data_IF_064855663812
#
_entry.id   IF_064855663812
#
_cell.length_a   1.000
_cell.length_b   1.000
_cell.length_c   1.000
_cell.angle_alpha   90.00
_cell.angle_beta   90.00
_cell.angle_gamma   90.00
#
_symmetry.space_group_name_H-M   'P 1'
#
loop_
_entity.id
_entity.type
_entity.pdbx_description
1 polymer ?
#
# COMPACT_ATOMS: atom_id res chain seq x y z
N UNK A 1 6.83 -40.16 -29.51
CA UNK A 1 6.04 -40.15 -28.37
C UNK A 1 6.43 -38.95 -27.67
N UNK A 2 5.61 -38.17 -27.19
CA UNK A 2 5.65 -36.78 -26.59
C UNK A 2 6.59 -36.30 -26.05
N UNK A 3 6.35 -34.96 -26.84
CA UNK A 3 7.21 -33.25 -26.35
C UNK A 3 7.19 -33.43 -24.93
N UNK A 4 8.69 -32.82 -25.13
CA UNK A 4 9.15 -32.47 -23.91
C UNK A 4 8.44 -30.92 -23.29
N UNK A 5 7.54 -30.83 -22.51
CA UNK A 5 6.39 -30.09 -21.91
C UNK A 5 7.61 -28.93 -21.41
N UNK A 6 8.01 -28.27 -22.14
CA UNK A 6 9.01 -26.81 -21.70
C UNK A 6 7.51 -26.11 -20.64
N UNK A 7 7.62 -26.50 -19.63
CA UNK A 7 6.91 -26.00 -18.37
C UNK A 7 7.17 -24.05 -18.54
N UNK A 8 6.35 -23.19 -19.59
CA UNK A 8 6.55 -21.94 -19.14
C UNK A 8 7.26 -21.23 -18.19
N UNK A 9 8.64 -20.91 -18.48
CA UNK A 9 9.32 -20.08 -17.14
C UNK A 9 7.99 -18.97 -16.76
N UNK A 10 7.65 -18.87 -15.36
CA UNK A 10 6.89 -18.07 -14.93
C UNK A 10 7.18 -16.72 -15.36
N UNK A 11 6.26 -16.09 -16.14
CA UNK A 11 6.46 -15.01 -16.71
C UNK A 11 6.46 -13.50 -15.82
N UNK A 12 7.74 -13.03 -15.53
CA UNK A 12 7.77 -11.51 -15.13
C UNK A 12 7.06 -11.75 -13.71
N UNK A 13 6.91 -11.55 -12.69
CA UNK A 13 6.33 -11.26 -11.83
C UNK A 13 6.16 -9.92 -11.53
N UNK A 14 4.85 -9.21 -11.95
CA UNK A 14 4.74 -7.77 -12.03
C UNK A 14 5.25 -7.20 -11.05
N UNK A 15 6.65 -6.69 -10.94
CA UNK A 15 6.99 -5.56 -10.73
C UNK A 15 6.59 -4.12 -10.26
N UNK A 16 6.24 -3.78 -8.87
CA UNK A 16 5.57 -3.01 -8.55
C UNK A 16 6.59 -1.75 -9.16
N UNK A 17 6.35 -0.49 -9.71
CA UNK A 17 7.08 0.18 -9.79
C UNK A 17 6.91 1.50 -9.42
N UNK A 18 7.20 3.09 -9.19
CA UNK A 18 6.98 4.11 -8.41
C UNK A 18 5.51 4.08 -8.97
N UNK A 19 5.10 4.33 -10.28
CA UNK A 19 4.30 5.09 -10.96
C UNK A 19 2.98 4.02 -11.05
N UNK A 20 3.13 2.95 -10.71
CA UNK A 20 1.96 1.80 -9.99
C UNK A 20 1.93 1.99 -8.63
N UNK A 21 2.78 1.90 -8.25
CA UNK A 21 2.26 2.38 -6.78
C UNK A 21 1.89 3.73 -6.45
N UNK A 22 2.19 4.76 -7.15
CA UNK A 22 1.38 5.95 -6.60
C UNK A 22 0.01 6.02 -7.10
N UNK A 23 -0.46 5.41 -8.18
CA UNK A 23 -1.51 5.35 -9.05
C UNK A 23 -2.76 4.29 -7.90
N UNK A 24 -2.13 3.15 -7.45
CA UNK A 24 -3.00 2.06 -6.86
C UNK A 24 -2.93 3.10 -5.15
N UNK A 25 -2.21 4.01 -4.85
CA UNK A 25 -2.12 4.39 -3.73
C UNK A 25 -3.58 5.94 -3.65
N UNK A 26 -3.41 6.50 -5.27
CA UNK A 26 -4.36 7.98 -5.36
C UNK A 26 -5.79 7.11 -5.68
N UNK A 27 -5.78 5.83 -6.16
CA UNK A 27 -7.14 5.10 -6.35
C UNK A 27 -7.46 4.60 -5.07
N UNK A 28 -6.90 4.41 -3.78
CA UNK A 28 -7.39 4.42 -2.51
C UNK A 28 -7.48 5.52 -2.64
N UNK A 29 -7.23 6.43 -2.04
CA UNK A 29 -7.59 8.03 -1.49
C UNK A 29 -8.68 8.11 -1.94
N UNK A 30 -8.75 8.06 -3.79
CA UNK A 30 -10.46 8.23 -4.36
C UNK A 30 -11.50 7.96 -3.66
N UNK A 31 -10.83 6.46 -3.68
CA UNK A 31 -12.18 5.40 -2.80
C UNK A 31 -12.46 5.73 -1.46
N UNK A 32 -11.58 6.45 -0.85
CA UNK A 32 -11.58 6.80 0.78
C UNK A 32 -12.86 8.12 0.87
N UNK A 33 -12.48 8.95 -0.42
CA UNK A 33 -12.89 10.00 -0.64
C UNK A 33 -14.91 10.04 -0.86
N UNK A 34 -14.76 8.83 -1.85
CA UNK A 34 -16.09 8.37 -2.14
C UNK A 34 -16.54 7.40 -0.97
N UNK A 35 -16.33 7.13 0.11
CA UNK A 35 -16.95 6.52 1.00
C UNK A 35 -17.23 7.95 1.85
N UNK A 36 -16.74 8.86 1.91
CA UNK A 36 -16.92 10.06 2.46
C UNK A 36 -17.96 10.49 2.31
N UNK A 37 -17.67 10.60 1.42
CA UNK A 37 -19.24 11.60 0.23
C UNK A 37 -20.74 10.55 0.48
N UNK A 38 -20.43 8.93 0.51
CA UNK A 38 -21.79 8.56 0.84
C UNK A 38 -21.97 8.62 1.88
N UNK A 39 -21.48 8.52 3.04
CA UNK A 39 -21.69 8.78 4.59
C UNK A 39 -22.47 10.03 4.40
N UNK A 40 -21.75 11.34 3.95
CA UNK A 40 -21.97 12.49 3.93
C UNK A 40 -23.52 12.65 3.50
N UNK A 41 -24.29 11.84 2.47
CA UNK A 41 -25.29 12.27 1.71
C UNK A 41 -26.14 10.65 2.83
N UNK A 42 -25.69 10.41 3.70
CA UNK A 42 -26.75 9.53 4.70
C UNK A 42 -26.73 8.24 4.85
N UNK A 43 -25.46 7.62 3.73
CA UNK A 43 -25.49 6.25 3.89
C UNK A 43 -25.08 5.61 5.14
N UNK A 44 -25.19 4.29 5.50
CA UNK A 44 -24.79 3.66 7.23
C UNK A 44 -22.89 3.70 6.74
N UNK A 45 -22.48 3.81 7.61
CA UNK A 45 -21.18 3.45 7.47
C UNK A 45 -20.88 2.05 7.55
N UNK A 46 -21.92 1.18 7.88
CA UNK A 46 -21.94 -0.29 7.53
C UNK A 46 -22.47 -1.14 6.78
N UNK A 47 -23.18 0.26 5.87
CA UNK A 47 -23.63 -0.23 4.80
C UNK A 47 -23.35 -1.33 3.73
N UNK A 48 -23.50 -2.22 3.27
CA UNK A 48 -22.82 -2.82 1.95
C UNK A 48 -21.43 -2.00 0.99
N UNK A 49 -22.18 -1.02 0.48
CA UNK A 49 -21.75 -0.58 -0.36
C UNK A 49 -20.18 0.36 0.46
N UNK A 50 -20.80 1.10 1.19
CA UNK A 50 -19.53 1.60 2.27
C UNK A 50 -18.30 0.21 2.24
N UNK A 51 -19.23 -0.81 3.24
CA UNK A 51 -18.25 -1.55 3.29
C UNK A 51 -17.03 -1.99 2.11
N UNK A 52 -17.69 -2.28 1.29
CA UNK A 52 -17.20 -2.93 -0.18
C UNK A 52 -16.38 -1.64 -0.36
N UNK A 53 -16.16 -0.55 -0.47
CA UNK A 53 -14.97 0.10 -0.55
C UNK A 53 -13.87 0.04 0.17
N UNK A 54 -14.54 0.23 1.57
CA UNK A 54 -13.42 -0.09 3.08
C UNK A 54 -12.85 -1.37 2.22
N UNK A 55 -13.30 -2.60 2.01
CA UNK A 55 -12.08 -3.38 1.38
C UNK A 55 -11.67 -3.36 0.34
N UNK A 56 -11.81 -2.35 -0.52
CA UNK A 56 -11.04 -2.46 -2.10
C UNK A 56 -9.96 -1.57 -1.40
N UNK A 57 -9.62 -0.80 -0.42
CA UNK A 57 -8.84 0.09 -0.07
C UNK A 57 -7.96 -0.84 0.97
N UNK A 58 -8.35 -1.37 1.69
CA UNK A 58 -7.74 -2.71 2.13
C UNK A 58 -6.52 -3.75 1.54
N UNK A 59 -7.58 -4.04 0.37
CA UNK A 59 -6.55 -5.14 -0.41
C UNK A 59 -5.88 -4.57 -1.57
N UNK A 60 -5.78 -2.93 -1.81
CA UNK A 60 -4.88 -2.09 -2.39
C UNK A 60 -3.71 -2.40 -1.24
N UNK A 61 -4.11 -1.82 -0.35
CA UNK A 61 -2.97 -2.10 0.74
C UNK A 61 -2.00 -3.43 0.62
N UNK A 62 -2.74 -4.57 1.40
CA UNK A 62 -2.67 -6.04 1.41
C UNK A 62 -1.94 -5.96 -0.14
N UNK A 63 -1.93 -5.50 -1.49
CA UNK A 63 -1.49 -5.75 -2.72
C UNK A 63 -0.16 -5.37 -2.70
N UNK A 64 0.23 -4.37 -2.06
CA UNK A 64 1.38 -3.42 -2.45
C UNK A 64 2.07 -4.23 -1.41
N UNK A 65 1.99 -4.68 -0.08
CA UNK A 65 2.85 -5.24 1.34
C UNK A 65 3.05 -6.53 1.02
N UNK A 66 2.14 -7.22 0.12
CA UNK A 66 2.95 -8.57 -0.75
C UNK A 66 3.94 -8.28 -1.59
N UNK A 67 3.50 -7.42 -2.92
CA UNK A 67 4.72 -7.73 -3.71
C UNK A 67 5.74 -7.06 -3.50
N UNK A 68 5.52 -5.73 -2.48
CA UNK A 68 6.96 -5.28 -1.71
C UNK A 68 7.52 -5.95 -0.69
N UNK A 69 7.21 -7.24 -0.31
CA UNK A 69 7.41 -8.10 0.65
C UNK A 69 7.55 -7.13 2.14
N UNK A 70 6.81 -6.28 2.48
CA UNK A 70 6.60 -5.56 3.28
C UNK A 70 6.68 -6.20 4.77
N UNK A 71 7.14 -6.24 5.93
CA UNK A 71 6.93 -6.97 7.34
C UNK A 71 5.91 -6.24 8.77
N UNK A 72 5.17 -6.87 9.38
CA UNK A 72 5.06 -5.93 10.22
C UNK A 72 5.71 -5.79 11.41
N UNK A 73 5.41 -4.75 11.69
CA UNK A 73 6.70 -4.29 13.32
C UNK A 73 6.32 -5.11 14.41
N UNK A 74 6.40 -4.96 15.17
CA UNK A 74 5.84 -5.43 16.78
C UNK A 74 4.39 -5.68 17.05
N UNK A 75 3.70 -4.14 16.43
CA UNK A 75 2.89 -3.85 16.42
C UNK A 75 1.77 -4.36 15.69
N UNK A 76 1.99 -4.88 15.08
CA UNK A 76 1.37 -5.58 14.10
C UNK A 76 1.22 -4.99 12.94
N UNK A 77 1.48 -3.59 12.27
CA UNK A 77 1.36 -2.71 11.52
C UNK A 77 2.33 -2.62 10.59
N UNK A 78 2.50 -2.08 9.13
CA UNK A 78 3.37 -1.95 7.96
C UNK A 78 3.86 -0.92 8.13
N UNK A 79 4.97 -0.21 7.71
CA UNK A 79 5.50 1.30 7.49
C UNK A 79 4.68 1.70 6.25
N UNK A 80 3.91 1.13 5.58
CA UNK A 80 3.04 1.48 4.24
C UNK A 80 1.69 1.88 5.05
N UNK A 81 1.37 0.77 6.11
CA UNK A 81 -0.61 1.61 7.16
C UNK A 81 0.20 3.01 7.86
N UNK A 82 1.69 2.69 8.35
CA UNK A 82 1.76 4.01 9.41
C UNK A 82 1.77 5.26 8.46
N UNK A 83 2.36 5.05 7.44
CA UNK A 83 2.45 6.27 6.34
C UNK A 83 1.14 7.04 6.16
N UNK A 84 0.45 6.20 5.66
CA UNK A 84 -1.00 6.51 4.73
C UNK A 84 -1.87 7.11 6.46
N UNK A 85 -2.11 6.56 7.31
CA UNK A 85 -2.81 7.57 8.16
C UNK A 85 -2.30 9.01 7.97
N UNK A 86 -0.99 9.51 7.98
CA UNK A 86 -0.70 10.36 8.35
C UNK A 86 -1.22 11.37 7.37
N UNK A 87 -0.62 10.72 6.03
CA UNK A 87 -0.82 11.12 4.72
C UNK A 87 -2.77 11.54 4.29
N UNK A 88 -3.37 10.28 4.76
CA UNK A 88 -4.87 10.80 4.93
C UNK A 88 -5.43 11.56 5.72
N UNK A 89 -4.17 11.83 6.66
CA UNK A 89 -4.71 13.36 7.72
C UNK A 89 -4.10 14.57 7.25
N UNK A 90 -3.90 14.63 6.31
CA UNK A 90 -3.37 15.55 5.89
C UNK A 90 -2.17 16.10 6.17
N UNK A 91 -1.14 15.14 6.85
CA UNK A 91 0.24 15.53 7.67
C UNK A 91 1.19 14.82 6.83
N UNK A 92 2.52 15.34 7.25
CA UNK A 92 3.40 14.20 6.93
C UNK A 92 3.58 13.14 7.90
N UNK A 93 4.35 12.40 7.11
CA UNK A 93 4.55 11.02 8.48
C UNK A 93 5.97 10.94 8.91
N UNK A 94 6.06 10.88 9.92
CA UNK A 94 7.27 10.44 10.64
C UNK A 94 7.32 9.14 11.54
N UNK A 95 8.46 8.39 10.93
CA UNK A 95 9.11 7.30 12.39
C UNK A 95 10.19 6.99 12.33
N UNK A 96 11.19 6.72 13.22
CA UNK A 96 12.43 6.29 13.96
C UNK A 96 12.50 4.78 13.57
N UNK A 97 13.76 4.57 12.82
CA UNK A 97 14.57 3.06 13.15
C UNK A 97 15.75 3.12 12.97
N UNK A 98 16.28 2.42 14.27
CA UNK A 98 17.72 2.76 14.61
C UNK A 98 18.03 4.30 15.18
N UNK A 99 17.32 5.02 15.33
CA UNK A 99 17.79 6.36 15.93
C UNK A 99 17.39 7.12 14.43
N UNK A 100 17.82 6.38 13.15
CA UNK A 100 17.46 7.58 11.92
C UNK A 100 15.84 8.06 11.80
N UNK A 101 15.79 9.34 11.44
CA UNK A 101 14.41 9.97 11.27
C UNK A 101 14.21 9.71 9.78
N UNK A 102 13.10 9.02 9.28
CA UNK A 102 12.15 8.96 8.41
C UNK A 102 11.08 9.56 8.14
N UNK A 103 10.97 10.43 7.39
CA UNK A 103 9.60 11.41 7.27
C UNK A 103 9.43 12.20 5.41
N UNK A 104 8.58 12.32 5.18
CA UNK A 104 8.39 12.74 3.82
C UNK A 104 6.54 13.20 4.25
N UNK A 105 5.97 13.69 2.80
CA UNK A 105 4.56 14.33 2.77
C UNK A 105 3.90 13.85 1.32
N UNK A 106 4.67 13.11 0.67
CA UNK A 106 4.11 11.95 -0.35
C UNK A 106 3.96 10.65 -0.76
N UNK A 107 3.34 10.28 -1.59
CA UNK A 107 3.63 8.78 -1.85
C UNK A 107 4.96 8.62 -2.67
N UNK A 108 5.84 9.83 -3.46
CA UNK A 108 6.72 9.79 -3.63
C UNK A 108 7.98 9.62 -2.64
N UNK A 109 8.22 10.02 -1.60
CA UNK A 109 8.52 9.76 -0.48
C UNK A 109 8.70 9.13 0.00
N UNK A 110 7.56 8.59 0.25
CA UNK A 110 6.61 6.98 1.11
C UNK A 110 7.67 5.84 0.06
N UNK A 111 7.52 5.99 -1.39
CA UNK A 111 8.14 5.20 -2.66
C UNK A 111 9.44 4.92 -1.94
N UNK A 112 10.25 6.45 -1.79
CA UNK A 112 11.63 6.08 -1.60
C UNK A 112 12.17 5.56 -0.38
N UNK A 113 11.33 5.75 0.55
CA UNK A 113 12.00 5.11 1.82
C UNK A 113 11.67 3.55 2.08
N UNK A 114 10.27 3.25 1.57
CA UNK A 114 10.15 2.01 1.55
C UNK A 114 10.95 1.16 0.56
N UNK A 115 11.72 1.95 -0.19
CA UNK A 115 12.63 1.00 -1.56
C UNK A 115 14.44 0.95 -0.25
N UNK A 116 14.52 2.02 0.44
CA UNK A 116 15.38 2.43 1.23
C UNK A 116 15.07 0.59 2.10
N UNK A 117 14.07 0.50 2.91
CA UNK A 117 13.59 -0.47 3.79
C UNK A 117 13.99 -1.91 3.09
N UNK A 118 13.35 -2.18 2.20
CA UNK A 118 13.51 -3.60 1.68
C UNK A 118 15.03 -3.62 1.05
N UNK A 119 15.83 -2.44 0.48
CA UNK A 119 17.27 -2.41 -0.05
C UNK A 119 18.46 -2.81 1.23
N UNK A 120 17.98 -2.59 2.53
CA UNK A 120 18.26 -2.96 3.50
C UNK A 120 18.07 -4.36 4.14
N UNK A 121 17.17 -4.87 3.73
CA UNK A 121 16.86 -6.39 4.35
C UNK A 121 17.53 -7.27 3.54
N UNK A 122 18.10 -6.89 2.31
CA UNK A 122 18.70 -7.58 1.81
C UNK A 122 20.22 -7.93 1.68
N UNK A 123 20.77 -7.23 2.91
CA UNK A 123 22.49 -7.08 3.16
C UNK A 123 22.89 -7.65 4.44
#
# INVERSE_FOLDING_TARGET
>A
MKEADKVPQRSSACAIDEALFSELLNLRKYLLEQADALIAIGFDINSNTVNEIFKSCGGIISHIELILGLKKNTCGETTIEWALESLDAGKPFVWYVDEKKHQGNSFHDLWILLQEEIGTMEK
#
